data_IF_038541819121
#
_entry.id   IF_038541819121
#
_cell.length_a   1.000
_cell.length_b   1.000
_cell.length_c   1.000
_cell.angle_alpha   90.00
_cell.angle_beta   90.00
_cell.angle_gamma   90.00
#
_symmetry.space_group_name_H-M   'P 1'
#
loop_
_entity.id
_entity.type
_entity.pdbx_description
1 polymer ?
#
# COMPACT_ATOMS: atom_id res chain seq x y z
N UNK A 1 -8.96 -10.25 -5.25
CA UNK A 1 -7.33 -9.96 -5.74
C UNK A 1 -7.54 -8.51 -5.40
N UNK A 2 -6.12 -8.01 -4.58
CA UNK A 2 -6.46 -7.01 -3.99
C UNK A 2 -6.35 -5.85 -4.78
N UNK A 3 -6.64 -4.11 -4.55
CA UNK A 3 -6.66 -3.14 -5.39
C UNK A 3 -6.08 -2.06 -4.01
N UNK A 4 -4.92 -1.45 -5.06
CA UNK A 4 -4.50 -0.03 -4.48
C UNK A 4 -4.38 1.05 -5.11
N UNK A 5 -4.91 2.25 -5.18
CA UNK A 5 -5.01 3.09 -5.69
C UNK A 5 -4.14 4.18 -4.52
N UNK A 6 -3.40 5.14 -5.69
CA UNK A 6 -2.14 6.03 -4.93
C UNK A 6 -2.36 7.05 -5.28
N UNK A 7 -2.22 8.39 -5.00
CA UNK A 7 -2.49 9.95 -5.66
C UNK A 7 -0.80 9.96 -5.09
N UNK A 8 0.07 11.16 -5.40
CA UNK A 8 0.95 11.64 -5.25
C UNK A 8 0.63 13.05 -5.41
N UNK A 9 0.61 14.08 -4.32
CA UNK A 9 0.62 15.62 -5.09
C UNK A 9 -0.61 16.01 -5.77
N UNK A 10 -1.85 14.67 -5.56
CA UNK A 10 -2.95 15.37 -5.87
C UNK A 10 -4.50 16.09 -5.35
N UNK A 11 -3.95 16.29 -4.08
CA UNK A 11 -4.62 18.06 -3.22
C UNK A 11 -3.86 18.74 -3.36
N UNK A 12 -2.88 18.20 -2.60
CA UNK A 12 -1.92 19.51 -2.61
C UNK A 12 -0.32 19.35 -2.39
N UNK A 13 1.04 19.72 -3.19
CA UNK A 13 2.05 19.33 -2.93
C UNK A 13 3.19 18.62 -1.46
N UNK A 14 3.62 17.67 -1.71
CA UNK A 14 3.70 16.91 -0.74
C UNK A 14 2.45 16.24 0.24
N UNK A 15 1.61 15.91 -0.86
CA UNK A 15 0.45 15.19 -0.07
C UNK A 15 1.04 13.47 -0.79
N UNK A 16 0.19 12.64 0.54
CA UNK A 16 0.11 10.88 -0.21
C UNK A 16 -1.29 11.03 -0.13
N UNK A 17 -1.88 9.92 -0.66
CA UNK A 17 -3.03 9.50 -0.72
C UNK A 17 -3.04 8.19 -1.44
N UNK A 18 -3.93 7.29 -0.28
CA UNK A 18 -3.73 5.57 -0.82
C UNK A 18 -5.83 5.27 -0.44
N UNK A 19 -5.66 4.43 -1.27
CA UNK A 19 -6.85 3.72 -1.13
C UNK A 19 -7.21 2.67 -1.24
N UNK A 20 -7.33 1.31 -0.44
CA UNK A 20 -6.95 -0.07 -0.76
C UNK A 20 -8.04 -0.85 -0.24
N UNK A 21 -8.25 -1.96 -1.37
CA UNK A 21 -9.15 -3.10 -0.65
C UNK A 21 -8.61 -4.33 -0.48
N UNK A 22 -8.50 -4.99 0.34
CA UNK A 22 -7.60 -6.01 0.61
C UNK A 22 -8.79 -7.30 0.31
N UNK A 23 -8.56 -8.06 -1.23
CA UNK A 23 -9.24 -9.27 -1.33
C UNK A 23 -8.31 -10.47 -0.81
N UNK A 24 -9.13 -11.26 0.23
CA UNK A 24 -8.62 -12.57 0.83
C UNK A 24 -9.40 -13.38 0.66
N UNK A 25 -8.81 -14.73 1.33
CA UNK A 25 -10.07 -15.73 1.92
C UNK A 25 -10.51 -14.93 2.97
N UNK A 26 -11.50 -15.51 3.34
CA UNK A 26 -12.10 -15.00 4.59
C UNK A 26 -12.20 -16.26 5.71
N UNK A 27 -11.14 -17.08 5.36
CA UNK A 27 -10.64 -18.52 6.14
C UNK A 27 -9.27 -17.68 6.90
N UNK A 28 -8.67 -16.73 6.46
CA UNK A 28 -7.17 -16.37 6.74
C UNK A 28 -7.69 -14.92 7.86
N UNK A 29 -7.38 -15.22 8.86
CA UNK A 29 -7.91 -14.61 10.41
C UNK A 29 -6.81 -12.84 9.82
N UNK A 30 -7.37 -11.52 10.16
CA UNK A 30 -6.65 -10.74 10.29
C UNK A 30 -6.98 -9.39 11.20
N UNK A 31 -6.10 -8.46 11.67
CA UNK A 31 -7.05 -8.07 13.00
C UNK A 31 -6.31 -6.40 11.83
N UNK A 32 -7.72 -5.46 12.70
CA UNK A 32 -7.77 -4.21 12.26
C UNK A 32 -6.70 -3.24 12.31
N UNK A 33 -6.52 -1.92 12.65
CA UNK A 33 -5.22 -1.01 12.23
C UNK A 33 -4.92 -1.07 13.79
N UNK A 34 -3.76 -1.39 14.39
CA UNK A 34 -2.59 -1.25 15.64
C UNK A 34 -1.32 -0.88 15.25
N UNK A 35 -1.13 -0.59 16.65
CA UNK A 35 0.62 -0.71 16.36
C UNK A 35 1.27 -1.88 16.38
N UNK A 36 1.95 -1.97 15.25
CA UNK A 36 2.45 -3.86 14.52
C UNK A 36 4.12 -3.26 15.44
N UNK A 37 4.80 -2.39 15.50
CA UNK A 37 5.86 -1.95 15.97
C UNK A 37 6.41 -1.18 17.02
N UNK A 38 6.81 -0.97 18.15
CA UNK A 38 7.28 0.42 18.51
C UNK A 38 8.32 0.98 18.22
N UNK A 39 9.19 0.48 18.20
CA UNK A 39 10.47 1.35 18.18
C UNK A 39 11.31 0.74 16.73
N UNK A 40 10.83 1.36 15.43
CA UNK A 40 10.39 2.55 15.52
C UNK A 40 8.78 2.22 15.72
N UNK A 41 7.59 3.61 15.57
CA UNK A 41 6.65 3.23 15.62
C UNK A 41 5.75 3.15 14.22
N UNK A 42 5.22 1.91 14.23
CA UNK A 42 4.79 1.09 13.14
C UNK A 42 3.14 0.71 13.17
N UNK A 43 2.48 1.26 12.33
CA UNK A 43 0.98 1.19 12.45
C UNK A 43 0.65 0.46 11.24
N UNK A 44 -0.78 -0.50 11.07
CA UNK A 44 -1.27 -1.45 10.29
C UNK A 44 -2.17 -2.42 11.30
N UNK A 45 -3.24 -2.85 9.74
CA UNK A 45 -3.38 -4.23 10.18
C UNK A 45 -2.55 -5.67 10.05
N UNK A 46 -2.89 -6.19 10.60
CA UNK A 46 -1.80 -7.74 11.00
C UNK A 46 -2.63 -8.47 10.88
N UNK A 47 -1.89 -9.74 9.78
CA UNK A 47 -2.03 -11.18 9.51
C UNK A 47 -1.78 -12.06 10.92
N UNK A 48 -2.87 -12.39 11.06
CA UNK A 48 -2.69 -13.30 12.70
C UNK A 48 -2.37 -14.94 11.97
N UNK A 49 -2.25 -15.05 10.92
CA UNK A 49 -1.90 -16.47 10.14
C UNK A 49 -0.23 -16.18 10.37
N UNK A 50 0.54 -14.63 9.37
CA UNK A 50 1.66 -15.26 9.16
C UNK A 50 2.77 -13.82 9.98
N UNK A 51 1.58 -13.48 10.93
CA UNK A 51 2.05 -12.56 11.44
C UNK A 51 2.91 -10.98 10.79
N UNK A 52 2.73 -10.93 9.40
CA UNK A 52 2.89 -10.00 8.73
C UNK A 52 1.66 -8.55 8.74
N UNK A 53 2.32 -7.92 7.85
CA UNK A 53 1.07 -6.72 7.06
C UNK A 53 0.86 -7.03 5.54
N UNK A 54 -0.47 -6.16 5.06
CA UNK A 54 -0.36 -5.89 3.71
C UNK A 54 -0.58 -4.26 3.62
N UNK A 55 -0.71 -3.14 4.40
CA UNK A 55 -0.58 -1.66 4.39
C UNK A 55 -0.31 -1.45 5.81
N UNK A 56 1.03 -1.28 5.90
CA UNK A 56 2.11 -0.51 7.06
C UNK A 56 2.10 1.22 7.25
N UNK A 57 1.97 1.98 8.34
CA UNK A 57 2.14 3.49 7.88
C UNK A 57 3.25 3.68 9.21
N UNK A 58 4.18 4.25 8.37
CA UNK A 58 5.67 4.89 9.74
C UNK A 58 5.12 5.87 9.90
N UNK A 59 4.67 6.83 10.99
CA UNK A 59 4.04 8.01 11.82
C UNK A 59 3.57 8.01 10.56
N UNK A 60 3.65 9.84 10.30
CA UNK A 60 2.87 10.50 9.14
C UNK A 60 3.92 10.48 8.02
N UNK A 61 4.95 10.06 7.94
CA UNK A 61 6.23 10.03 6.52
C UNK A 61 6.57 9.25 5.96
N UNK A 62 5.46 8.02 5.61
CA UNK A 62 5.46 6.90 5.00
C UNK A 62 4.51 6.08 5.16
N UNK A 63 3.88 5.34 3.69
CA UNK A 63 3.20 4.40 4.04
C UNK A 63 3.98 3.10 2.62
N UNK A 64 3.32 2.06 3.11
CA UNK A 64 3.93 1.14 2.34
C UNK A 64 2.93 -0.34 2.31
N UNK A 65 2.75 -1.01 1.28
CA UNK A 65 1.31 -1.81 0.82
C UNK A 65 2.27 -2.67 0.03
N UNK A 66 1.50 -4.11 0.19
CA UNK A 66 2.13 -4.83 -0.80
C UNK A 66 1.01 -5.75 -1.24
N UNK A 67 0.85 -5.79 -2.80
CA UNK A 67 -0.34 -6.42 -3.22
C UNK A 67 0.37 -8.13 -3.89
N UNK A 68 -0.15 -9.09 -3.89
CA UNK A 68 -0.06 -10.31 -4.54
C UNK A 68 0.09 -10.00 -5.85
N UNK A 69 1.48 -10.50 -6.60
CA UNK A 69 1.00 -10.61 -8.34
C UNK A 69 0.36 -11.92 -8.74
N UNK A 70 -0.22 -12.23 -9.57
CA UNK A 70 -0.98 -13.58 -10.47
C UNK A 70 0.29 -14.33 -10.81
N UNK A 71 0.73 -15.56 -9.69
CA UNK A 71 1.64 -16.73 -11.08
C UNK A 71 1.31 -16.51 -12.11
N UNK A 72 2.26 -16.63 -13.01
CA UNK A 72 2.10 -17.18 -14.77
C UNK A 72 2.08 -18.56 -14.79
N UNK A 73 1.71 -19.08 -15.61
CA UNK A 73 1.25 -20.22 -16.09
C UNK A 73 2.60 -21.93 -15.91
N UNK A 74 4.04 -20.77 -16.31
CA UNK A 74 4.72 -20.96 -16.26
C UNK A 74 5.36 -21.34 -15.14
N UNK A 75 5.44 -20.63 -14.03
CA UNK A 75 5.90 -20.31 -12.56
C UNK A 75 6.42 -21.39 -12.18
N UNK A 76 7.45 -21.86 -12.08
CA UNK A 76 7.79 -22.83 -11.11
C UNK A 76 7.80 -22.10 -9.72
N UNK A 77 7.20 -23.64 -8.67
CA UNK A 77 6.39 -23.24 -7.57
C UNK A 77 8.02 -22.75 -6.67
N UNK A 78 8.20 -21.36 -5.93
CA UNK A 78 9.29 -21.13 -5.41
C UNK A 78 9.91 -22.50 -4.43
N UNK A 79 11.67 -22.29 -5.16
CA UNK A 79 12.32 -23.24 -3.77
C UNK A 79 12.44 -23.05 -2.69
N UNK A 80 11.30 -24.22 -1.81
CA UNK A 80 11.13 -24.20 -0.48
C UNK A 80 9.51 -23.30 -0.02
N UNK A 81 9.65 -23.46 1.25
CA UNK A 81 8.78 -22.62 1.32
C UNK A 81 8.76 -21.10 1.31
N UNK A 82 7.75 -20.27 0.99
CA UNK A 82 8.48 -18.81 0.60
C UNK A 82 7.91 -17.93 1.75
N UNK A 83 8.82 -17.33 1.94
CA UNK A 83 8.59 -16.20 3.78
C UNK A 83 6.94 -15.40 3.42
N UNK A 84 6.35 -15.11 4.04
CA UNK A 84 5.39 -14.28 3.99
C UNK A 84 5.94 -13.06 3.61
N UNK A 85 5.37 -12.45 2.31
CA UNK A 85 4.71 -11.23 1.66
C UNK A 85 4.71 -10.24 2.63
N UNK A 86 4.12 -10.51 3.68
CA UNK A 86 3.63 -9.57 4.51
C UNK A 86 4.41 -9.11 5.63
N UNK A 87 5.62 -9.87 5.80
CA UNK A 87 6.63 -9.83 6.21
C UNK A 87 7.96 -8.64 5.62
N UNK A 88 7.48 -8.64 4.17
CA UNK A 88 8.31 -8.14 3.65
C UNK A 88 7.99 -6.35 3.59
N UNK A 89 6.56 -6.09 3.89
CA UNK A 89 5.66 -5.01 3.97
C UNK A 89 6.43 -4.40 5.37
N UNK A 90 6.69 -5.33 6.61
CA UNK A 90 7.10 -4.60 7.64
C UNK A 90 7.92 -4.12 7.60
N UNK A 91 9.30 -5.28 6.79
CA UNK A 91 10.78 -4.97 6.80
C UNK A 91 10.76 -3.51 6.49
N UNK A 92 10.19 -3.11 5.57
CA UNK A 92 10.85 -1.62 4.35
C UNK A 92 10.03 -1.16 5.72
N UNK A 93 8.40 -0.70 6.46
CA UNK A 93 7.87 0.21 7.13
C UNK A 93 8.93 0.50 7.96
N UNK A 94 9.84 -0.60 8.77
CA UNK A 94 10.75 -0.54 10.12
C UNK A 94 12.11 0.52 9.36
N UNK A 95 12.17 0.48 8.33
CA UNK A 95 13.52 0.80 7.64
C UNK A 95 13.15 2.67 7.94
N UNK A 96 14.48 3.25 7.94
CA UNK A 96 14.03 4.78 8.41
C UNK A 96 13.05 5.40 7.28
N UNK A 97 12.16 6.19 6.97
CA UNK A 97 11.33 6.92 6.45
C UNK A 97 11.74 8.12 5.18
N UNK A 98 12.49 7.05 4.46
CA UNK A 98 13.60 7.90 3.04
C UNK A 98 13.75 6.75 2.10
N UNK A 99 13.00 6.98 1.15
CA UNK A 99 12.74 6.29 -0.31
C UNK A 99 13.69 5.37 -0.22
N UNK A 100 15.00 5.45 -0.62
CA UNK A 100 16.14 4.65 -0.55
C UNK A 100 16.40 3.73 0.36
N UNK A 101 16.58 4.13 1.77
CA UNK A 101 16.75 3.50 2.54
C UNK A 101 15.56 2.77 2.66
N UNK A 102 14.53 3.02 2.22
CA UNK A 102 12.68 1.78 2.01
C UNK A 102 13.73 0.76 1.41
N UNK A 103 13.82 1.40 -0.14
CA UNK A 103 14.14 0.48 -1.19
C UNK A 103 15.26 -0.77 -0.69
N UNK A 104 16.62 -0.17 -0.21
CA UNK A 104 17.36 -0.63 0.24
C UNK A 104 17.27 -2.02 0.77
N UNK A 105 16.07 -1.61 1.98
CA UNK A 105 15.07 -2.36 2.74
C UNK A 105 14.59 -3.99 1.76
N UNK A 106 13.66 -3.51 0.88
CA UNK A 106 13.21 -4.53 0.33
C UNK A 106 14.12 -4.93 -0.32
N UNK A 107 14.72 -4.66 -1.29
CA UNK A 107 16.03 -5.57 -1.75
C UNK A 107 16.74 -6.23 -0.99
N UNK A 108 17.35 -6.23 0.45
CA UNK A 108 18.08 -6.95 1.16
C UNK A 108 16.50 -7.91 2.11
N UNK A 109 15.78 -7.76 1.93
CA UNK A 109 14.80 -8.94 2.67
C UNK A 109 14.01 -9.60 1.61
N UNK A 110 14.19 -9.24 0.06
CA UNK A 110 13.76 -10.25 -0.79
C UNK A 110 15.18 -11.36 -0.85
N UNK A 111 16.26 -10.55 -0.59
CA UNK A 111 18.11 -11.49 -0.77
C UNK A 111 18.05 -12.56 0.35
N UNK A 112 17.15 -12.17 1.49
CA UNK A 112 17.48 -13.06 2.38
C UNK A 112 16.69 -14.19 2.39
N UNK A 113 15.46 -14.18 1.96
CA UNK A 113 14.70 -15.50 1.66
C UNK A 113 13.88 -15.34 0.71
N UNK A 114 13.43 -16.50 0.44
CA UNK A 114 12.26 -16.62 -1.01
C UNK A 114 11.28 -15.91 -0.76
N UNK A 115 10.50 -14.78 -1.41
CA UNK A 115 8.98 -14.70 -1.57
C UNK A 115 8.63 -14.72 -2.36
N UNK A 116 7.16 -15.34 -2.83
CA UNK A 116 6.90 -15.29 -3.95
C UNK A 116 6.16 -14.33 -4.89
N UNK A 117 5.96 -14.35 -5.64
CA UNK A 117 5.19 -13.36 -6.63
C UNK A 117 4.43 -11.79 -5.69
N UNK A 118 5.21 -10.49 -5.88
CA UNK A 118 5.09 -9.52 -5.26
C UNK A 118 5.26 -8.57 -5.72
N UNK A 119 3.94 -7.13 -5.24
CA UNK A 119 4.45 -5.82 -5.70
C UNK A 119 4.78 -4.92 -4.51
N UNK A 120 5.43 -4.36 -4.48
CA UNK A 120 5.97 -3.77 -2.75
C UNK A 120 5.71 -2.24 -3.36
N UNK A 121 4.77 -1.70 -2.33
CA UNK A 121 4.59 0.28 -2.75
C UNK A 121 5.05 0.85 -1.60
N UNK A 122 6.13 1.72 -1.98
CA UNK A 122 6.33 2.30 -0.82
C UNK A 122 5.92 4.15 -1.61
N UNK A 123 5.20 4.90 -0.28
CA UNK A 123 4.52 6.44 -0.86
C UNK A 123 4.78 7.49 0.44
N UNK A 124 5.38 8.17 0.53
CA UNK A 124 5.75 9.55 1.24
C UNK A 124 5.26 10.87 0.44
N UNK A 125 5.12 11.98 1.96
CA UNK A 125 5.00 13.11 0.95
C UNK A 125 6.27 13.64 -0.11
N UNK A 126 7.47 13.15 0.47
CA UNK A 126 8.41 13.52 -0.40
C UNK A 126 8.86 12.82 -1.41
N UNK A 127 8.14 11.77 -2.07
CA UNK A 127 7.98 10.73 -3.21
C UNK A 127 7.73 9.26 -3.20
N UNK A 128 7.40 8.09 -3.91
CA UNK A 128 7.22 6.92 -4.06
C UNK A 128 7.77 5.89 -5.09
N UNK A 129 7.82 5.04 -5.03
CA UNK A 129 8.28 4.08 -5.24
C UNK A 129 7.51 2.79 -5.27
N UNK A 130 7.43 1.78 -6.94
CA UNK A 130 6.71 0.35 -6.82
C UNK A 130 8.09 -0.59 -7.07
N UNK A 131 8.24 -1.19 -6.36
CA UNK A 131 8.84 -2.74 -6.67
C UNK A 131 8.35 -3.87 -7.31
N UNK A 132 8.52 -4.39 -7.97
CA UNK A 132 7.61 -5.78 -8.44
C UNK A 132 8.93 -6.69 -8.69
N UNK A 133 8.67 -8.22 -7.62
CA UNK A 133 9.38 -8.75 -7.39
C UNK A 133 8.56 -10.06 -8.38
N UNK A 134 9.47 -10.54 -9.01
CA UNK A 134 8.98 -11.90 -9.74
C UNK A 134 10.11 -12.82 -10.58
N UNK A 135 10.20 -13.46 -9.47
CA UNK A 135 11.71 -14.48 -9.73
C UNK A 135 11.05 -15.74 -10.89
N UNK A 136 12.22 -16.00 -11.78
CA UNK A 136 13.72 -15.33 -11.51
C UNK A 136 14.24 -14.22 -11.94
N UNK A 137 13.71 -13.32 -12.76
CA UNK A 137 13.99 -12.19 -12.79
C UNK A 137 14.30 -10.98 -11.52
N UNK A 138 15.26 -10.31 -11.83
CA UNK A 138 15.80 -9.11 -10.79
C UNK A 138 14.21 -8.40 -10.69
N UNK A 139 14.45 -7.80 -8.90
CA UNK A 139 13.47 -6.98 -8.25
C UNK A 139 13.65 -5.78 -9.48
N UNK A 140 12.80 -4.97 -10.15
CA UNK A 140 12.21 -3.78 -10.91
C UNK A 140 11.67 -2.57 -10.04
N UNK A 141 12.65 -1.84 -9.77
CA UNK A 141 11.94 -0.50 -9.21
C UNK A 141 11.62 0.51 -9.92
N UNK A 142 10.14 1.10 -9.92
CA UNK A 142 10.02 2.38 -11.03
C UNK A 142 9.18 3.33 -9.70
N UNK A 143 10.07 4.25 -10.26
CA UNK A 143 9.79 5.58 -9.25
C UNK A 143 8.27 5.94 -9.81
N UNK A 144 7.36 6.65 -8.49
CA UNK A 144 6.10 7.12 -8.73
C UNK A 144 6.23 8.39 -9.33
N UNK A 145 5.19 9.06 -10.24
CA UNK A 145 5.16 10.72 -10.85
C UNK A 145 4.16 11.07 -9.95
N UNK A 146 4.06 12.46 -9.78
CA UNK A 146 3.12 13.19 -9.23
C UNK A 146 1.85 12.74 -10.15
N UNK A 147 0.57 12.15 -9.89
CA UNK A 147 -0.75 12.21 -10.08
C UNK A 147 -1.23 10.70 -9.36
N UNK A 148 -2.05 10.33 -10.30
CA UNK A 148 -2.51 8.85 -9.60
C UNK A 148 -1.88 7.58 -10.37
N UNK A 149 -2.24 6.79 -9.91
CA UNK A 149 -1.48 5.31 -10.11
C UNK A 149 -2.30 4.48 -9.49
N UNK A 150 -2.41 3.36 -10.09
CA UNK A 150 -3.19 1.91 -9.60
C UNK A 150 -2.38 0.89 -9.94
N UNK A 151 -2.42 -0.10 -8.49
CA UNK A 151 -2.06 -1.44 -8.65
C UNK A 151 -2.89 -2.47 -8.28
N UNK A 152 -3.04 -3.49 -8.64
CA UNK A 152 -3.99 -4.46 -8.82
C UNK A 152 -2.84 -5.71 -8.56
N UNK A 153 -3.15 -6.45 -9.54
CA UNK A 153 -2.36 -7.94 -9.58
C UNK A 153 -1.16 -8.11 -10.63
N UNK A 154 -1.57 -6.92 -11.44
CA UNK A 154 -0.17 -7.33 -12.70
C UNK A 154 0.69 -5.32 -12.01
N UNK A 155 1.53 -5.27 -13.00
CA UNK A 155 2.16 -3.99 -13.17
C UNK A 155 1.67 -2.52 -12.44
N UNK A 156 2.52 -2.06 -12.34
CA UNK A 156 2.30 -0.67 -11.68
C UNK A 156 1.47 0.09 -13.22
N UNK A 157 0.11 0.42 -13.35
CA UNK A 157 -0.61 1.16 -14.17
C UNK A 157 -0.58 0.30 -15.49
N UNK A 158 -0.28 -0.64 -15.50
CA UNK A 158 -0.95 -1.88 -16.29
C UNK A 158 -1.95 -1.61 -16.79
N UNK A 159 -2.35 -1.27 -18.17
CA UNK A 159 -3.78 -1.01 -18.54
C UNK A 159 -3.95 -1.95 -19.57
N UNK A 160 -3.45 -3.01 -19.74
CA UNK A 160 -4.21 -4.91 -19.61
C UNK A 160 -5.12 -5.29 -18.23
N UNK A 161 -4.61 -4.94 -17.49
CA UNK A 161 -5.33 -5.07 -16.39
C UNK A 161 -7.05 -4.31 -15.78
N UNK A 162 -7.95 -5.25 -16.68
CA UNK A 162 -9.37 -4.13 -16.58
C UNK A 162 -9.63 -3.09 -15.26
N UNK A 163 -9.42 -3.64 -14.35
CA UNK A 163 -9.77 -3.08 -13.04
C UNK A 163 -9.20 -1.89 -13.01
N UNK A 164 -7.50 -1.93 -13.31
CA UNK A 164 -6.51 -0.91 -13.03
C UNK A 164 -6.90 0.11 -14.51
N UNK A 165 -7.22 -0.47 -15.46
CA UNK A 165 -7.43 0.81 -16.55
C UNK A 165 -8.77 1.10 -16.09
N UNK A 166 -9.78 0.99 -16.28
CA UNK A 166 -10.69 1.28 -15.74
C UNK A 166 -10.81 2.88 -14.40
N UNK A 167 -10.04 2.29 -13.29
CA UNK A 167 -9.62 3.34 -12.46
C UNK A 167 -9.19 4.07 -12.80
N UNK A 168 -7.88 4.18 -13.21
CA UNK A 168 -7.25 5.08 -14.28
C UNK A 168 -7.61 6.00 -14.46
N UNK A 169 -8.57 5.57 -16.07
CA UNK A 169 -9.55 6.28 -16.95
C UNK A 169 -10.74 7.38 -15.95
N UNK A 170 -11.16 6.70 -14.42
CA UNK A 170 -12.17 7.24 -13.71
C UNK A 170 -11.42 8.57 -13.27
N UNK A 171 -10.04 8.24 -12.71
CA UNK A 171 -8.87 9.44 -11.62
C UNK A 171 -8.30 9.99 -12.77
N UNK A 172 -8.63 9.93 -13.86
CA UNK A 172 -8.31 10.79 -14.86
C UNK A 172 -8.37 12.30 -14.62
N UNK A 173 -7.77 13.30 -14.18
CA UNK A 173 -8.24 14.53 -14.72
C UNK A 173 -9.02 14.62 -13.30
N UNK A 174 -9.37 14.06 -12.08
CA UNK A 174 -10.19 14.26 -10.78
C UNK A 174 -8.86 14.78 -9.76
N UNK A 175 -9.09 15.86 -9.60
CA UNK A 175 -8.42 16.97 -8.84
C UNK A 175 -9.08 17.25 -7.60
N UNK A 176 -9.16 16.24 -6.43
CA UNK A 176 -9.89 16.38 -5.42
C UNK A 176 -9.00 17.72 -4.61
N UNK A 177 -9.92 18.66 -3.60
CA UNK A 177 -9.42 20.54 -3.20
C UNK A 177 -9.36 20.16 -2.15
N UNK A 178 -9.84 19.15 -1.07
CA UNK A 178 -9.79 19.22 0.37
C UNK A 178 -9.59 17.51 0.63
N UNK A 179 -9.15 17.25 1.62
CA UNK A 179 -9.02 15.72 1.99
C UNK A 179 -10.50 14.98 2.42
N UNK A 180 -11.67 16.30 2.62
CA UNK A 180 -12.67 14.94 2.95
C UNK A 180 -13.56 15.21 1.54
N UNK A 181 -13.13 16.01 0.06
CA UNK A 181 -13.16 15.40 -0.67
C UNK A 181 -12.57 14.53 -1.45
N UNK A 182 -11.65 14.23 -1.25
CA UNK A 182 -10.15 13.40 -1.52
C UNK A 182 -11.10 11.53 -0.77
N UNK A 183 -11.58 11.94 0.21
CA UNK A 183 -11.93 10.75 0.92
C UNK A 183 -13.37 10.17 0.51
N UNK A 184 -13.95 11.57 0.32
CA UNK A 184 -15.39 10.38 0.07
C UNK A 184 -15.33 10.02 -1.34
N UNK A 185 -14.65 10.74 -2.50
CA UNK A 185 -14.30 9.67 -3.87
C UNK A 185 -13.65 9.00 -3.68
N UNK A 186 -12.54 8.52 -2.92
CA UNK A 186 -11.88 7.47 -2.78
C UNK A 186 -12.84 5.91 -2.59
N UNK A 187 -13.65 6.59 -1.48
CA UNK A 187 -14.49 5.36 -0.79
C UNK A 187 -15.25 4.67 -1.87
N UNK A 188 -15.86 5.92 -2.75
CA UNK A 188 -16.74 5.46 -4.08
C UNK A 188 -16.12 4.61 -4.65
N UNK A 189 -14.79 5.22 -5.04
CA UNK A 189 -14.36 3.58 -5.84
C UNK A 189 -13.87 2.72 -5.35
N UNK A 190 -13.56 2.54 -3.96
CA UNK A 190 -13.52 1.36 -3.39
C UNK A 190 -14.52 0.39 -3.08
N UNK A 191 -16.10 1.31 -2.80
CA UNK A 191 -17.63 0.99 -3.02
C UNK A 191 -18.11 0.04 -4.33
N UNK A 192 -16.62 0.45 -5.55
CA UNK A 192 -17.62 0.12 -6.66
C UNK A 192 -18.16 -1.52 -6.95
N UNK A 193 -19.09 -2.00 -7.27
CA UNK A 193 -19.26 -3.73 -7.36
C UNK A 193 -19.64 -4.09 -9.12
N UNK A 194 -19.37 -2.88 -9.81
CA UNK A 194 -19.32 -3.24 -11.04
C UNK A 194 -20.45 -3.67 -11.57
N UNK A 195 -20.63 -3.80 -12.99
CA UNK A 195 -21.46 -4.07 -13.66
C UNK A 195 -20.99 -4.99 -14.96
N UNK A 196 -20.66 -5.94 -15.22
CA UNK A 196 -19.26 -6.01 -16.21
C UNK A 196 -18.05 -6.28 -16.35
N UNK A 197 -17.74 -7.08 -17.70
CA UNK A 197 -15.90 -7.13 -18.21
C UNK A 197 -15.92 -5.74 -18.26
N UNK A 198 -16.71 -4.57 -18.65
CA UNK A 198 -16.65 -3.50 -18.98
C UNK A 198 -16.08 -2.42 -17.67
N UNK A 199 -17.02 -2.66 -16.59
CA UNK A 199 -16.72 -2.26 -15.43
C UNK A 199 -16.38 -3.25 -14.53
N UNK A 200 -15.07 -3.62 -14.00
CA UNK A 200 -14.76 -5.23 -13.13
C UNK A 200 -15.39 -4.31 -11.53
N UNK A 201 -15.35 -5.55 -10.80
CA UNK A 201 -15.85 -4.72 -9.49
C UNK A 201 -14.47 -4.38 -9.02
N UNK A 202 -14.53 -3.33 -7.33
CA UNK A 202 -13.63 -2.81 -6.74
C UNK A 202 -13.89 -3.69 -5.42
N UNK A 203 -14.72 -3.54 -4.86
CA UNK A 203 -15.97 -4.45 -3.61
C UNK A 203 -16.06 -5.51 -4.69
N UNK A 204 -15.44 -7.10 -3.87
CA UNK A 204 -16.02 -8.47 -4.28
C UNK A 204 -16.24 -8.80 -3.51
N UNK A 205 -17.77 -9.33 -3.54
CA UNK A 205 -18.62 -10.15 -2.52
C UNK A 205 -18.56 -11.76 -3.05
N UNK A 206 -18.62 -11.77 -4.17
CA UNK A 206 -18.39 -13.37 -4.75
C UNK A 206 -17.11 -13.99 -4.93
N UNK A 207 -16.79 -14.95 -4.72
CA UNK A 207 -15.97 -16.15 -4.98
C UNK A 207 -14.86 -16.23 -4.08
N UNK A 208 -13.35 -17.02 -4.20
CA UNK A 208 -13.12 -17.05 -2.85
C UNK A 208 -12.11 -16.37 -2.40
N UNK A 209 -12.26 -15.04 -2.50
CA UNK A 209 -11.38 -13.81 -2.20
C UNK A 209 -12.00 -12.76 -2.15
N UNK A 210 -13.30 -12.20 -1.32
CA UNK A 210 -14.29 -11.54 -1.44
C UNK A 210 -13.44 -10.19 -0.64
N UNK A 211 -13.75 -8.96 -0.87
CA UNK A 211 -12.86 -8.16 -0.20
C UNK A 211 -13.40 -8.03 1.54
N UNK A 212 -12.28 -8.13 2.35
CA UNK A 212 -12.28 -8.58 3.84
C UNK A 212 -12.00 -6.94 4.14
N UNK A 213 -11.10 -5.96 3.98
CA UNK A 213 -10.83 -4.67 4.69
C UNK A 213 -10.53 -4.06 3.04
N UNK A 214 -10.82 -2.92 3.84
CA UNK A 214 -10.31 -1.70 3.23
C UNK A 214 -10.29 -0.62 4.05
N UNK A 215 -9.11 0.43 3.28
CA UNK A 215 -8.74 1.88 4.04
C UNK A 215 -8.56 2.95 3.36
N UNK A 216 -8.57 4.13 3.63
CA UNK A 216 -7.92 5.68 2.89
C UNK A 216 -7.25 5.76 3.72
N UNK A 217 -5.95 6.79 3.50
CA UNK A 217 -4.95 6.95 3.94
C UNK A 217 -4.80 8.52 3.32
N UNK A 218 -4.48 9.13 4.14
CA UNK A 218 -3.74 10.75 3.72
C UNK A 218 -2.98 10.99 4.42
N UNK A 219 -1.89 11.45 3.90
CA UNK A 219 -0.25 11.75 4.69
C UNK A 219 0.00 13.39 3.68
N UNK A 220 0.22 14.50 4.86
CA UNK A 220 0.65 15.26 4.42
C UNK A 220 1.56 16.07 5.44
N UNK A 221 2.36 16.86 4.99
CA UNK A 221 2.95 18.20 6.23
C UNK A 221 2.04 18.69 7.38
N UNK A 222 1.05 19.22 7.04
CA UNK A 222 0.19 19.45 8.05
C UNK A 222 -0.54 18.25 8.75
N UNK A 223 -0.97 17.14 8.13
CA UNK A 223 -1.88 16.32 9.10
C UNK A 223 -2.18 14.90 8.44
N UNK A 224 -2.43 13.89 8.72
CA UNK A 224 -2.87 12.69 8.56
C UNK A 224 -4.71 12.27 8.61
N UNK A 225 -4.87 11.23 7.94
CA UNK A 225 -5.81 10.65 8.50
C UNK A 225 -5.94 8.89 7.99
N UNK A 226 -6.11 8.44 8.72
CA UNK A 226 -6.20 6.71 8.55
C UNK A 226 -7.50 6.48 8.68
N UNK A 227 -8.22 5.85 7.62
CA UNK A 227 -9.57 5.34 7.65
C UNK A 227 -9.73 3.81 7.70
N UNK A 228 -10.56 3.33 8.26
CA UNK A 228 -10.32 1.37 7.62
C UNK A 228 -11.95 0.74 8.10
N UNK A 229 -12.35 0.24 7.26
CA UNK A 229 -13.11 -0.73 7.67
C UNK A 229 -12.88 -2.25 7.69
N UNK A 230 -12.85 -2.89 8.49
CA UNK A 230 -12.58 -4.64 9.12
C UNK A 230 -13.99 -5.17 8.51
N UNK A 231 -14.13 -5.12 6.66
CA UNK A 231 -15.09 -5.73 5.74
C UNK A 231 -15.22 -5.47 4.98
N UNK A 232 -16.87 -5.43 4.02
CA UNK A 232 -16.70 -4.86 2.78
C UNK A 232 -17.05 -3.25 3.09
N UNK A 233 -16.60 -2.30 2.21
CA UNK A 233 -16.18 -0.96 2.64
C UNK A 233 -17.81 -0.35 2.25
N UNK A 234 -18.53 -1.17 1.31
CA UNK A 234 -19.81 -0.82 1.09
C UNK A 234 -21.11 -1.27 2.05
N UNK A 235 -20.67 -2.31 3.48
CA UNK A 235 -21.88 -2.50 4.40
C UNK A 235 -21.24 -2.18 5.64
N UNK A 236 -19.48 -1.31 5.99
CA UNK A 236 -19.62 -0.88 6.82
C UNK A 236 -18.92 0.79 6.86
N UNK A 237 -19.29 1.42 8.40
CA UNK A 237 -18.92 3.02 7.93
C UNK A 237 -17.18 2.71 8.57
N UNK A 238 -16.32 3.42 8.14
CA UNK A 238 -14.90 3.50 8.25
C UNK A 238 -14.81 4.33 9.64
N UNK A 239 -13.82 3.29 10.44
CA UNK A 239 -13.47 3.76 11.63
C UNK A 239 -12.62 4.59 11.74
N UNK A 240 -11.98 5.96 12.84
CA UNK A 240 -11.08 6.71 12.77
C UNK A 240 -9.73 6.17 13.28
N UNK A 241 -9.08 5.52 12.48
CA UNK A 241 -7.87 5.25 13.61
C UNK A 241 -6.18 6.25 13.23
N UNK A 242 -6.66 7.56 12.56
CA UNK A 242 -5.71 8.71 12.58
C UNK A 242 -4.83 8.99 14.22
N UNK A 243 -5.68 8.56 15.16
CA UNK A 243 -4.88 9.09 16.52
C UNK A 243 -3.48 7.78 16.70
N UNK A 244 -3.79 6.69 16.02
CA UNK A 244 -2.63 5.81 16.50
C UNK A 244 -1.24 6.50 15.32
N UNK A 245 -1.23 7.22 14.52
CA UNK A 245 -0.58 8.03 13.46
C UNK A 245 0.57 9.48 14.34
N UNK A 246 1.62 8.96 14.84
CA UNK A 246 2.52 9.45 16.30
C UNK A 246 2.96 10.42 14.74
N UNK A 247 3.08 11.98 15.61
CA UNK A 247 4.30 12.31 15.08
C UNK A 247 5.63 11.94 15.19
N UNK A 248 6.27 11.53 14.07
CA UNK A 248 7.94 10.93 14.40
C UNK A 248 8.83 12.22 14.63
N UNK A 249 9.76 12.47 15.87
CA UNK A 249 10.23 13.61 15.87
C UNK A 249 11.12 13.79 14.95
N UNK A 250 11.42 15.22 14.08
CA UNK A 250 12.94 14.94 13.35
C UNK A 250 14.04 14.42 13.63
N UNK A 251 14.44 13.53 12.64
CA UNK A 251 15.84 13.14 12.61
C UNK A 251 16.52 13.16 12.78
N UNK A 252 17.63 13.32 14.00
CA UNK A 252 18.77 13.85 14.88
C UNK A 252 19.60 14.49 13.53
N UNK A 253 19.77 16.06 13.45
CA UNK A 253 20.54 16.45 12.56
C UNK A 253 21.53 15.92 12.18
N UNK A 254 21.98 15.12 11.49
CA UNK A 254 23.24 14.61 11.35
C UNK A 254 24.34 15.52 10.72
N UNK A 255 24.90 15.67 12.19
CA UNK A 255 25.74 16.92 12.59
C UNK A 255 27.06 17.05 11.67
N UNK A 256 27.16 17.85 10.42
CA UNK A 256 27.97 18.69 10.05
C UNK A 256 29.30 18.59 10.47
N UNK A 257 29.88 17.54 10.51
CA UNK A 257 31.28 17.85 11.01
C UNK A 257 31.97 19.09 10.11
N UNK A 258 31.67 19.96 10.89
CA UNK A 258 32.72 21.27 10.64
C UNK A 258 33.73 21.45 11.00
N UNK A 259 34.54 21.04 10.66
CA UNK A 259 36.07 21.29 11.09
C UNK A 259 36.38 22.15 12.59
N UNK A 260 37.78 21.49 12.85
CA UNK A 260 39.01 21.76 13.14
C UNK A 260 39.85 21.42 13.72
N UNK A 261 41.14 20.75 13.22
CA UNK A 261 41.82 21.92 13.36
C UNK A 261 42.58 20.92 11.67
#
# INVERSE_FOLDING_TARGET
MCTLIIGLDVVEPGSVALAANRDEDPARPSAGPALLLDAPPVVGGRDLRSGGTWLALRARRAAVAILNRRPRADDAPPAGAPRSRGLLALAVAAAPPVADAAADAALRALGAHPHAPCTVVWASPDGGWALAHEPPAAPVLRPLAPGWHVVTHADLDDRAEPRTAMLLDDLAGWAPRTPDALEAGLWARLRLHGDGAARPPVCIHDGPMPTVSASVVWLARGGARYLHVQGRPCEGAPADHSHLLADEPPAPDGGAHGGSR
#
